data_IF_869017359387
#
_entry.id   IF_869017359387
#
_cell.length_a   1.000
_cell.length_b   1.000
_cell.length_c   1.000
_cell.angle_alpha   90.00
_cell.angle_beta   90.00
_cell.angle_gamma   90.00
#
_symmetry.space_group_name_H-M   'P 1'
#
loop_
_entity.id
_entity.type
_entity.pdbx_description
1 polymer ?
#
# COMPACT_ATOMS: atom_id res chain seq x y z
N UNK A 1 -0.10 1.92 -30.98
CA UNK A 1 0.22 0.43 -30.37
C UNK A 1 -1.03 -0.42 -30.14
N UNK A 2 -0.38 -1.42 -30.90
CA UNK A 2 -1.25 -2.10 -30.91
C UNK A 2 -1.86 -2.87 -29.61
N UNK A 3 -3.05 -2.71 -29.09
CA UNK A 3 -3.95 -3.28 -28.16
C UNK A 3 -3.10 -4.95 -27.85
N UNK A 4 -3.05 -5.17 -27.02
CA UNK A 4 -2.49 -6.83 -26.63
C UNK A 4 -3.83 -7.17 -27.26
N UNK A 5 -3.92 -8.19 -28.04
CA UNK A 5 -4.63 -9.52 -28.77
C UNK A 5 -5.45 -9.65 -27.69
N UNK A 6 -6.92 -9.57 -27.47
CA UNK A 6 -7.24 -10.09 -26.32
C UNK A 6 -7.00 -11.59 -26.03
N UNK A 7 -6.13 -12.22 -25.00
CA UNK A 7 -6.01 -13.17 -24.25
C UNK A 7 -7.50 -13.40 -24.15
N UNK A 8 -7.58 -14.80 -24.57
CA UNK A 8 -8.98 -15.53 -24.62
C UNK A 8 -8.90 -16.08 -23.54
N UNK A 9 -8.92 -15.23 -22.24
CA UNK A 9 -8.34 -16.19 -20.82
C UNK A 9 -9.62 -15.53 -19.83
N UNK A 10 -9.79 -16.56 -18.81
CA UNK A 10 -10.69 -15.95 -17.63
C UNK A 10 -9.45 -14.93 -16.48
N UNK A 11 -9.64 -14.26 -16.96
CA UNK A 11 -8.74 -12.73 -16.21
C UNK A 11 -9.49 -13.15 -15.31
N UNK A 12 -11.14 -13.31 -14.40
CA UNK A 12 -11.47 -13.51 -13.39
C UNK A 12 -11.42 -14.57 -12.60
N UNK A 13 -11.54 -15.88 -13.18
CA UNK A 13 -11.17 -17.17 -12.67
C UNK A 13 -9.34 -16.64 -12.31
N UNK A 14 -8.42 -16.66 -12.99
CA UNK A 14 -7.30 -15.87 -12.41
C UNK A 14 -7.24 -15.10 -11.60
N UNK A 15 -7.53 -14.09 -11.02
CA UNK A 15 -7.97 -13.31 -10.18
C UNK A 15 -8.23 -13.90 -8.36
N UNK A 16 -8.89 -14.94 -8.52
CA UNK A 16 -10.01 -15.47 -7.94
C UNK A 16 -8.55 -16.62 -7.13
N UNK A 17 -7.93 -17.31 -7.72
CA UNK A 17 -6.80 -17.74 -7.77
C UNK A 17 -5.35 -17.55 -7.21
N UNK A 18 -5.46 -16.11 -7.43
CA UNK A 18 -4.27 -15.39 -6.72
C UNK A 18 -4.06 -15.03 -5.66
N UNK A 19 -3.10 -15.72 -4.49
CA UNK A 19 -2.99 -15.82 -3.27
C UNK A 19 -2.67 -14.59 -2.25
N UNK A 20 -3.14 -13.67 -3.45
CA UNK A 20 -2.87 -12.00 -2.94
C UNK A 20 -3.58 -11.58 -2.77
N UNK A 21 -4.79 -10.99 -1.31
CA UNK A 21 -5.61 -10.50 -0.85
C UNK A 21 -5.93 -9.71 -1.88
N UNK A 22 -7.09 -9.76 -2.87
CA UNK A 22 -7.24 -8.37 -3.65
C UNK A 22 -8.63 -8.52 -3.65
N UNK A 23 -9.33 -6.85 -4.17
CA UNK A 23 -10.46 -6.57 -4.04
C UNK A 23 -10.63 -5.69 -5.12
N UNK A 24 -12.40 -5.12 -5.48
CA UNK A 24 -12.85 -4.02 -5.96
C UNK A 24 -13.60 -3.18 -5.27
N UNK A 25 -13.87 -1.85 -4.93
CA UNK A 25 -14.34 -0.97 -4.52
C UNK A 25 -15.11 -0.22 -5.38
N UNK A 26 -16.71 0.37 -5.73
CA UNK A 26 -17.19 0.80 -6.83
C UNK A 26 -17.36 2.65 -6.05
N UNK A 27 -17.43 3.39 -6.95
CA UNK A 27 -17.38 4.35 -6.73
C UNK A 27 -18.30 5.62 -5.17
N UNK A 28 -19.19 4.71 -4.29
CA UNK A 28 -19.79 4.79 -3.58
C UNK A 28 -18.70 3.83 -2.39
N UNK A 29 -17.37 3.74 -2.22
CA UNK A 29 -16.94 3.02 -1.40
C UNK A 29 -17.86 1.84 -1.15
N UNK A 30 -18.43 1.08 -1.69
CA UNK A 30 -19.06 -0.44 -1.62
C UNK A 30 -18.44 -1.48 -1.97
N UNK A 31 -17.69 -2.46 -1.21
CA UNK A 31 -16.81 -3.67 -2.08
C UNK A 31 -17.78 -4.26 -3.09
N UNK A 32 -17.50 -4.64 -3.93
CA UNK A 32 -18.48 -5.15 -5.04
C UNK A 32 -17.35 -6.65 -5.21
N UNK A 33 -16.19 -6.74 -5.02
CA UNK A 33 -15.68 -7.96 -5.45
C UNK A 33 -14.41 -8.16 -4.52
N UNK A 34 -14.18 -9.39 -3.94
CA UNK A 34 -13.20 -9.77 -3.33
C UNK A 34 -12.33 -11.44 -3.74
N UNK A 35 -11.28 -11.63 -3.57
CA UNK A 35 -10.89 -13.07 -3.86
C UNK A 35 -11.10 -13.81 -2.47
N UNK A 36 -11.02 -14.99 -3.06
CA UNK A 36 -10.38 -16.20 -1.80
C UNK A 36 -9.72 -15.74 -0.56
N UNK A 37 -8.40 -15.16 -1.05
CA UNK A 37 -7.48 -14.63 -0.04
C UNK A 37 -8.06 -13.12 0.72
N UNK A 38 -8.91 -12.78 0.17
CA UNK A 38 -9.05 -11.69 1.04
C UNK A 38 -10.10 -12.16 1.85
N UNK A 39 -11.49 -13.25 1.67
CA UNK A 39 -12.38 -13.80 2.03
C UNK A 39 -11.66 -14.11 3.77
N UNK A 40 -10.57 -14.98 3.21
CA UNK A 40 -9.89 -15.79 4.19
C UNK A 40 -9.26 -14.67 5.32
N UNK A 41 -8.70 -13.74 5.05
CA UNK A 41 -8.60 -12.36 5.38
C UNK A 41 -9.57 -11.67 6.79
N UNK A 42 -10.34 -10.86 5.96
CA UNK A 42 -11.34 -9.82 6.15
C UNK A 42 -12.64 -10.84 6.39
N UNK A 43 -13.43 -11.53 6.13
CA UNK A 43 -14.36 -12.29 6.19
C UNK A 43 -14.58 -11.58 4.60
N UNK A 44 -16.05 -12.01 4.42
CA UNK A 44 -17.22 -12.04 3.00
C UNK A 44 -18.18 -10.38 3.46
N UNK A 45 -17.02 -9.74 3.08
CA UNK A 45 -17.51 -8.19 2.98
C UNK A 45 -17.87 -7.21 2.05
N UNK A 46 -18.50 -8.02 0.75
CA UNK A 46 -19.17 -7.88 -0.22
C UNK A 46 -20.44 -7.41 -0.10
N UNK A 47 -20.67 -5.71 -0.89
CA UNK A 47 -21.89 -5.19 -0.25
C UNK A 47 -21.79 -4.36 0.66
N UNK A 48 -20.55 -4.37 1.87
CA UNK A 48 -20.37 -3.51 2.87
C UNK A 48 -19.33 -2.17 2.12
N UNK A 49 -19.14 -1.30 3.25
CA UNK A 49 -18.89 -0.26 2.64
C UNK A 49 -17.18 -0.31 3.55
N UNK A 50 -16.16 0.02 2.63
CA UNK A 50 -14.87 -0.34 2.76
C UNK A 50 -14.36 -0.11 4.33
N UNK A 51 -14.87 0.94 5.04
CA UNK A 51 -14.51 1.73 6.01
C UNK A 51 -14.82 0.28 7.57
N UNK A 52 -15.86 -0.80 7.04
CA UNK A 52 -15.76 -1.33 7.87
C UNK A 52 -14.84 -2.46 8.24
N UNK A 53 -13.90 -2.78 7.15
CA UNK A 53 -12.73 -3.36 7.66
C UNK A 53 -11.40 -2.39 7.84
N UNK A 54 -11.33 -1.59 7.85
CA UNK A 54 -10.46 -0.51 8.62
C UNK A 54 -10.85 -0.07 9.54
N UNK A 55 -9.45 0.04 10.26
CA UNK A 55 -9.62 0.37 11.82
C UNK A 55 -10.14 1.69 12.08
N UNK A 56 -10.90 2.29 13.35
CA UNK A 56 -11.28 3.02 12.97
C UNK A 56 -10.82 4.26 13.31
N UNK A 57 -9.31 4.07 13.81
CA UNK A 57 -8.34 5.49 13.41
C UNK A 57 -8.02 5.76 12.16
N UNK A 58 -7.49 4.84 11.25
CA UNK A 58 -7.14 4.68 9.81
C UNK A 58 -8.92 5.53 9.09
N UNK A 59 -9.78 5.57 9.47
CA UNK A 59 -10.75 5.73 9.03
C UNK A 59 -10.97 6.70 7.87
N UNK A 60 -10.46 7.99 8.34
CA UNK A 60 -10.59 9.12 7.96
C UNK A 60 -9.38 9.15 6.62
N UNK A 61 -8.17 8.81 6.99
CA UNK A 61 -6.68 8.87 5.74
C UNK A 61 -7.50 7.69 4.85
N UNK A 62 -7.94 6.66 5.14
CA UNK A 62 -8.30 5.54 4.06
C UNK A 62 -9.69 6.29 2.99
N UNK A 63 -10.76 6.84 3.69
CA UNK A 63 -11.55 7.75 3.09
C UNK A 63 -11.19 9.03 2.11
N UNK A 64 -9.97 9.93 2.61
CA UNK A 64 -9.38 10.79 2.26
C UNK A 64 -8.20 10.13 0.67
N UNK A 65 -7.45 9.24 0.74
CA UNK A 65 -6.85 8.59 -0.30
C UNK A 65 -7.91 8.29 -0.90
N UNK A 66 -8.80 7.21 -0.84
CA UNK A 66 -10.09 6.91 -1.42
C UNK A 66 -10.74 7.67 -2.70
N UNK A 67 -11.08 8.96 -1.83
CA UNK A 67 -11.74 10.15 -2.58
C UNK A 67 -10.62 10.66 -3.66
N UNK A 68 -9.51 11.27 -2.88
CA UNK A 68 -8.37 11.59 -4.20
C UNK A 68 -8.21 10.34 -5.59
N UNK A 69 -8.42 9.29 -5.12
CA UNK A 69 -8.02 8.31 -6.30
C UNK A 69 -9.37 8.36 -7.58
N UNK A 70 -10.84 8.20 -6.88
CA UNK A 70 -11.84 8.42 -7.95
C UNK A 70 -12.18 9.78 -8.58
N UNK A 71 -11.48 10.81 -7.86
CA UNK A 71 -11.32 12.01 -8.24
C UNK A 71 -10.18 12.41 -9.46
N UNK A 72 -9.39 11.18 -9.40
CA UNK A 72 -7.84 10.93 -10.19
C UNK A 72 -6.81 11.93 -10.15
N UNK A 73 -7.20 12.35 -8.94
CA UNK A 73 -5.79 13.37 -8.44
C UNK A 73 -4.87 12.38 -7.62
N UNK A 74 -4.67 11.10 -7.95
CA UNK A 74 -3.77 9.80 -7.37
C UNK A 74 -4.11 9.08 -8.64
N UNK A 75 -3.26 8.64 -9.43
CA UNK A 75 -3.01 6.94 -10.12
C UNK A 75 -2.58 6.12 -9.07
N UNK A 76 -1.57 5.55 -8.27
CA UNK A 76 -1.49 4.51 -7.95
C UNK A 76 -1.24 5.51 -6.40
N UNK A 77 -1.78 4.13 -5.33
CA UNK A 77 -1.38 4.41 -4.09
C UNK A 77 -0.63 3.21 -3.21
N UNK A 78 0.49 3.04 -2.68
CA UNK A 78 1.09 2.01 -1.60
C UNK A 78 1.22 2.60 -0.29
N UNK A 79 0.13 1.97 0.48
CA UNK A 79 0.50 3.10 1.55
C UNK A 79 -0.02 1.66 2.47
N UNK A 80 1.03 2.10 3.99
CA UNK A 80 0.36 1.01 5.29
C UNK A 80 -0.70 1.35 5.52
N UNK A 81 -1.75 0.57 6.21
CA UNK A 81 -3.05 0.98 6.89
C UNK A 81 -3.27 -0.37 7.89
N UNK A 82 -3.89 0.00 8.78
CA UNK A 82 -4.59 -1.26 9.98
C UNK A 82 -6.19 -1.88 9.74
N UNK A 83 -6.10 -2.84 9.17
CA UNK A 83 -7.17 -3.35 9.07
C UNK A 83 -8.03 -4.29 10.06
N UNK A 84 -9.32 -4.68 9.98
CA UNK A 84 -9.40 -5.94 10.84
C UNK A 84 -10.06 -6.75 10.14
N UNK A 85 -9.70 -8.09 10.92
CA UNK A 85 -9.80 -9.42 10.32
C UNK A 85 -11.34 -9.78 10.31
N UNK A 86 -11.47 -10.95 10.08
CA UNK A 86 -12.44 -11.35 10.51
C UNK A 86 -13.13 -11.70 11.90
N UNK A 87 -12.11 -12.06 12.61
CA UNK A 87 -12.46 -12.29 14.14
C UNK A 87 -12.32 -10.80 14.68
N UNK A 88 -12.10 -9.63 13.75
CA UNK A 88 -12.02 -8.53 14.78
C UNK A 88 -10.72 -8.12 15.27
N UNK A 89 -9.19 -8.82 14.98
CA UNK A 89 -8.47 -8.58 15.26
C UNK A 89 -7.55 -7.87 14.30
N UNK A 90 -6.80 -6.49 14.92
CA UNK A 90 -5.84 -6.06 14.36
C UNK A 90 -5.01 -6.66 13.21
N UNK A 91 -4.85 -5.74 11.91
CA UNK A 91 -3.49 -6.18 11.00
C UNK A 91 -2.98 -5.06 10.15
N UNK A 92 -1.64 -5.21 10.70
CA UNK A 92 -0.84 -4.00 9.71
C UNK A 92 -0.64 -4.59 8.84
N UNK A 93 -1.31 -3.62 7.28
CA UNK A 93 -0.84 -4.38 5.82
C UNK A 93 -0.70 -3.28 5.21
N UNK A 94 0.51 -3.09 4.27
CA UNK A 94 0.80 -2.75 3.27
C UNK A 94 -0.32 -2.40 1.64
N UNK A 95 -1.09 -1.87 1.48
CA UNK A 95 -1.78 -2.10 0.82
C UNK A 95 -1.91 -1.20 -0.69
N UNK A 96 -1.70 -1.90 -2.14
CA UNK A 96 -1.07 -1.26 -3.11
C UNK A 96 -2.60 -1.14 -4.29
N UNK A 97 -2.72 0.24 -4.35
CA UNK A 97 -4.48 0.44 -4.96
C UNK A 97 -4.45 1.26 -6.17
N UNK A 98 -5.12 1.20 -7.67
CA UNK A 98 -5.21 1.56 -8.60
C UNK A 98 -6.69 1.96 -8.79
N UNK A 99 -7.21 2.96 -9.48
CA UNK A 99 -8.16 3.47 -9.94
C UNK A 99 -8.64 2.24 -11.20
N UNK A 100 -9.82 1.55 -11.45
CA UNK A 100 -10.69 0.66 -12.42
C UNK A 100 -10.86 1.83 -13.00
N UNK A 101 -11.09 1.92 -14.20
CA UNK A 101 -11.39 2.77 -15.27
C UNK A 101 -12.42 2.02 -16.64
N UNK A 102 -13.21 2.56 -16.83
CA UNK A 102 -13.92 2.13 -17.90
C UNK A 102 -13.66 3.16 -18.96
N UNK A 103 -12.69 3.05 -20.02
CA UNK A 103 -12.59 4.10 -21.26
C UNK A 103 -12.02 5.23 -20.11
N UNK A 104 -12.10 6.36 -20.14
CA UNK A 104 -11.62 7.70 -19.49
C UNK A 104 -12.64 8.11 -18.03
N UNK A 105 -13.39 6.96 -17.94
CA UNK A 105 -14.23 7.44 -16.39
C UNK A 105 -13.36 6.08 -15.55
N UNK A 106 -13.23 7.01 -14.25
CA UNK A 106 -13.21 6.36 -13.36
C UNK A 106 -14.21 5.61 -12.55
N UNK A 107 -14.67 4.26 -12.19
CA UNK A 107 -15.86 3.36 -12.18
C UNK A 107 -15.56 2.95 -10.72
N UNK A 108 -14.39 2.71 -9.90
CA UNK A 108 -13.95 2.33 -9.00
C UNK A 108 -12.47 2.36 -8.66
N UNK A 109 -12.16 1.54 -7.62
CA UNK A 109 -10.73 1.28 -7.31
C UNK A 109 -10.33 -0.29 -6.92
N UNK A 110 -9.20 -0.78 -7.80
CA UNK A 110 -9.00 -2.40 -7.53
C UNK A 110 -7.69 -2.33 -6.66
N UNK A 111 -7.60 -3.03 -5.50
CA UNK A 111 -6.52 -3.11 -4.76
C UNK A 111 -5.85 -4.33 -4.17
N UNK A 112 -4.84 -3.93 -3.82
CA UNK A 112 -3.88 -5.88 -3.19
C UNK A 112 -3.39 -5.70 -2.10
N UNK A 113 -3.81 -6.33 -1.05
CA UNK A 113 -2.82 -6.08 0.27
C UNK A 113 -2.30 -7.35 0.51
N UNK A 114 -0.90 -6.15 0.62
CA UNK A 114 0.57 -6.74 0.18
C UNK A 114 1.62 -7.44 1.81
N UNK A 115 1.75 -8.34 2.02
CA UNK A 115 2.31 -8.56 3.58
C UNK A 115 1.03 -8.43 4.37
N UNK A 116 1.32 -9.31 6.03
CA UNK A 116 1.06 -8.83 7.02
C UNK A 116 2.40 -8.17 7.61
N UNK A 117 2.53 -7.14 7.95
CA UNK A 117 3.09 -6.87 8.93
C UNK A 117 2.60 -7.31 10.13
N UNK A 118 3.53 -8.39 10.99
CA UNK A 118 3.36 -8.67 12.24
C UNK A 118 3.04 -7.87 13.17
N UNK A 119 2.68 -7.46 13.85
CA UNK A 119 2.03 -6.62 14.71
C UNK A 119 2.94 -6.84 16.17
N UNK A 120 4.39 -6.33 15.37
CA UNK A 120 5.36 -6.86 16.90
C UNK A 120 4.76 -5.28 17.92
N UNK A 121 5.02 -5.60 18.73
CA UNK A 121 4.96 -4.15 19.77
C UNK A 121 5.82 -3.69 19.14
N UNK A 122 6.00 -2.20 19.13
CA UNK A 122 6.79 -1.40 18.54
C UNK A 122 7.74 -0.67 19.46
N UNK A 123 8.99 -1.67 19.54
CA UNK A 123 9.87 -0.90 20.22
C UNK A 123 10.76 0.17 19.29
N UNK A 124 11.08 0.82 19.46
CA UNK A 124 11.54 2.17 19.04
C UNK A 124 12.93 1.49 17.91
N UNK A 125 13.27 0.26 17.89
CA UNK A 125 13.81 0.09 16.89
C UNK A 125 13.72 -0.89 15.78
N UNK A 126 12.31 -0.81 15.25
CA UNK A 126 12.16 -1.73 14.65
C UNK A 126 12.67 -1.98 13.36
N UNK A 127 13.08 -3.12 13.18
CA UNK A 127 13.40 -3.60 11.68
C UNK A 127 12.82 -3.27 10.62
N UNK A 128 13.17 -1.97 9.79
CA UNK A 128 13.18 -1.51 8.47
C UNK A 128 12.64 -2.21 7.73
N UNK A 129 11.38 -2.63 6.65
CA UNK A 129 11.43 -3.49 5.55
C UNK A 129 12.84 -3.26 4.54
N UNK A 130 12.70 -4.47 3.75
CA UNK A 130 13.67 -4.32 2.73
C UNK A 130 13.85 -2.91 1.70
N UNK A 131 12.62 -2.70 1.67
CA UNK A 131 12.67 -1.44 0.43
C UNK A 131 12.83 -0.28 1.22
N UNK A 132 12.32 -0.09 2.66
CA UNK A 132 12.44 0.79 3.77
C UNK A 132 14.25 1.09 3.89
N UNK A 133 15.27 -0.29 3.71
CA UNK A 133 16.45 -0.26 4.22
C UNK A 133 17.42 0.52 3.11
N UNK A 134 16.34 -0.20 1.45
CA UNK A 134 17.04 0.41 0.24
C UNK A 134 17.16 1.88 0.49
N UNK A 135 15.73 2.36 0.55
CA UNK A 135 15.55 3.71 0.87
C UNK A 135 16.75 4.49 1.10
N UNK A 136 16.80 4.18 2.81
CA UNK A 136 17.43 4.60 3.83
C UNK A 136 18.86 4.79 3.28
N UNK A 137 19.74 3.53 2.75
CA UNK A 137 20.73 3.59 2.16
C UNK A 137 21.46 4.49 0.92
N UNK A 138 20.31 4.80 0.07
CA UNK A 138 20.32 6.19 -1.40
C UNK A 138 20.45 7.21 -0.19
N UNK A 139 19.47 7.74 0.59
CA UNK A 139 19.13 8.19 1.67
C UNK A 139 20.76 9.09 2.59
N UNK A 140 21.21 8.18 2.74
CA UNK A 140 22.70 7.89 3.49
C UNK A 140 23.83 8.17 2.48
N UNK A 141 23.72 7.69 1.27
CA UNK A 141 25.08 8.21 0.23
C UNK A 141 23.93 9.37 -0.19
N UNK A 142 23.52 10.56 0.09
CA UNK A 142 22.82 11.97 -0.55
C UNK A 142 21.98 11.61 -1.84
N UNK A 143 21.64 11.02 -2.25
CA UNK A 143 20.65 10.89 -3.72
C UNK A 143 19.50 12.00 -2.98
N UNK A 144 19.36 12.38 -4.06
CA UNK A 144 17.71 12.95 -4.23
C UNK A 144 16.76 12.14 -4.65
N UNK A 145 15.27 12.80 -3.89
CA UNK A 145 14.35 12.07 -5.06
C UNK A 145 14.08 11.47 -6.14
N UNK A 146 14.72 12.10 -7.04
CA UNK A 146 14.66 12.02 -8.50
C UNK A 146 15.92 10.47 -8.61
N UNK A 147 16.70 11.00 -8.25
CA UNK A 147 17.71 9.99 -8.04
C UNK A 147 17.56 8.33 -7.52
N UNK A 148 16.52 8.49 -6.23
CA UNK A 148 16.39 6.88 -5.71
C UNK A 148 15.69 6.57 -6.58
N UNK A 149 14.16 7.42 -7.31
CA UNK A 149 13.48 6.73 -8.37
C UNK A 149 13.99 6.29 -9.42
N UNK A 150 15.00 6.53 -10.07
CA UNK A 150 16.03 6.52 -11.03
C UNK A 150 16.32 4.89 -10.65
N UNK A 151 17.07 5.21 -9.81
CA UNK A 151 17.72 4.06 -9.22
C UNK A 151 16.67 2.65 -8.74
N UNK A 152 15.83 2.79 -8.09
CA UNK A 152 14.69 1.39 -7.61
C UNK A 152 13.81 1.58 -9.10
N UNK A 153 13.91 2.32 -9.78
CA UNK A 153 12.91 1.74 -11.03
C UNK A 153 11.66 2.02 -10.71
N UNK A 154 10.89 3.42 -10.11
CA UNK A 154 9.86 3.59 -9.65
C UNK A 154 9.93 5.55 -10.04
N UNK A 155 8.57 5.84 -9.29
CA UNK A 155 7.95 6.80 -9.38
C UNK A 155 8.51 8.27 -8.41
N UNK A 156 9.16 9.06 -8.53
CA UNK A 156 9.03 10.11 -7.75
C UNK A 156 8.28 10.09 -6.39
N UNK A 157 6.78 10.06 -6.75
CA UNK A 157 5.87 9.74 -6.18
C UNK A 157 6.06 8.92 -5.14
N UNK A 158 6.27 7.49 -5.61
CA UNK A 158 6.44 6.23 -5.13
C UNK A 158 7.88 6.11 -3.75
N UNK A 159 9.01 6.79 -4.26
CA UNK A 159 9.83 7.53 -3.35
C UNK A 159 9.67 8.19 -1.97
N UNK A 160 8.62 9.73 -2.59
CA UNK A 160 8.00 9.96 -1.32
C UNK A 160 7.57 9.66 -0.54
N UNK A 161 6.65 8.32 -1.13
CA UNK A 161 5.69 7.22 0.03
C UNK A 161 6.71 6.59 1.12
N UNK A 162 7.64 5.77 0.75
CA UNK A 162 8.58 5.44 1.30
C UNK A 162 9.50 5.88 2.22
N UNK A 163 9.84 7.41 1.94
CA UNK A 163 10.52 8.18 2.57
C UNK A 163 9.31 8.60 3.89
N UNK A 164 8.29 8.72 3.57
CA UNK A 164 7.38 9.03 4.60
C UNK A 164 6.98 7.94 5.34
N UNK A 165 6.99 6.68 4.94
CA UNK A 165 7.03 5.01 5.94
C UNK A 165 8.44 5.25 6.42
N UNK A 166 9.71 5.60 5.86
CA UNK A 166 10.73 5.36 6.58
C UNK A 166 10.67 6.52 7.89
N UNK A 167 10.65 7.49 7.90
CA UNK A 167 10.61 8.55 8.60
C UNK A 167 9.52 8.15 9.74
N UNK A 168 8.51 7.49 9.75
CA UNK A 168 7.71 7.00 10.20
C UNK A 168 8.21 5.40 11.34
N UNK A 169 8.48 4.86 10.55
CA UNK A 169 9.14 3.54 11.00
C UNK A 169 10.59 3.80 12.14
N UNK A 170 11.18 5.00 11.89
CA UNK A 170 12.39 5.56 12.98
C UNK A 170 11.56 6.85 13.85
N UNK A 171 10.34 7.30 13.71
CA UNK A 171 10.27 8.10 14.50
C UNK A 171 10.66 8.99 14.68
N UNK A 172 10.93 9.50 13.35
CA UNK A 172 11.40 10.97 13.44
C UNK A 172 10.87 11.70 11.92
N UNK A 173 11.56 13.33 11.90
CA UNK A 173 10.45 13.62 11.27
C UNK A 173 11.12 14.51 10.15
N UNK A 174 12.36 14.28 9.30
CA UNK A 174 13.11 14.97 8.45
C UNK A 174 14.46 13.50 8.33
N UNK A 175 14.79 13.93 6.25
CA UNK A 175 15.35 12.88 6.26
C UNK A 175 16.58 12.76 7.06
N UNK A 176 16.88 13.84 6.98
CA UNK A 176 18.12 14.08 7.72
C UNK A 176 18.65 13.38 9.10
N UNK A 177 17.18 13.77 10.07
CA UNK A 177 17.58 12.48 11.04
C UNK A 177 17.19 11.43 10.85
N UNK A 178 17.02 10.98 10.15
CA UNK A 178 16.95 9.34 9.39
C UNK A 178 18.47 8.93 9.08
N UNK A 179 18.47 9.46 8.21
CA UNK A 179 20.60 8.92 8.01
C UNK A 179 21.21 9.38 9.28
N UNK A 180 20.59 10.48 10.33
CA UNK A 180 21.64 10.42 11.42
C UNK A 180 21.27 9.13 12.36
N UNK A 181 19.74 9.03 12.97
CA UNK A 181 19.27 7.54 13.67
C UNK A 181 19.86 6.54 12.74
N UNK A 182 20.19 6.23 11.52
CA UNK A 182 21.21 5.22 11.26
C UNK A 182 22.44 5.24 11.54
N UNK A 183 22.98 5.84 11.46
CA UNK A 183 24.22 6.09 11.68
C UNK A 183 24.62 5.81 13.19
N UNK A 184 23.98 6.33 13.93
CA UNK A 184 23.97 6.46 15.48
C UNK A 184 23.43 5.20 15.97
N UNK A 185 22.53 4.29 15.65
CA UNK A 185 22.22 3.30 16.05
C UNK A 185 22.16 1.79 15.50
N UNK A 186 23.52 1.83 14.76
CA UNK A 186 24.40 0.67 13.82
C UNK A 186 23.12 0.06 13.09
N UNK A 187 22.05 0.52 12.45
CA UNK A 187 21.25 -0.03 11.40
C UNK A 187 22.31 -0.37 10.47
N UNK A 188 22.61 -2.02 10.69
CA UNK A 188 23.44 -3.12 9.80
C UNK A 188 22.57 -2.98 8.35
N UNK A 189 22.79 -2.65 7.33
CA UNK A 189 22.04 -2.31 6.06
C UNK A 189 22.92 -3.28 5.15
N UNK A 190 23.17 -4.65 5.82
CA UNK A 190 24.06 -5.84 5.00
C UNK A 190 22.96 -6.47 4.17
#
# INVERSE_FOLDING_TARGET
MSEPEALAGDLRGALEDIRVPSYVIDRAGVIRWVNSAAIELVGDVRGQHFTMVVAPEETRRARDLFTRKIVGAVSVTETEGVLLRADRTRVAIEICAVPLRNGDRIVGVFGQLVGEAEEQPRTPHADLTPRQAEVLRLLERGFSTRQIADELHVTTATVRNHVALLLRALGVHSRLEAVAAARAGGISTD
#
